data_IF_396347290894
#
_entry.id   IF_396347290894
#
_cell.length_a   1.000
_cell.length_b   1.000
_cell.length_c   1.000
_cell.angle_alpha   90.00
_cell.angle_beta   90.00
_cell.angle_gamma   90.00
#
_symmetry.space_group_name_H-M   'P 1'
#
loop_
_entity.id
_entity.type
_entity.pdbx_description
1 polymer ?
#
# COMPACT_ATOMS: atom_id res chain seq x y z
N UNK A 1 2.96 26.10 10.68
CA UNK A 1 2.95 26.89 10.07
C UNK A 1 4.50 26.80 9.42
N UNK A 2 4.43 26.04 8.44
CA UNK A 2 6.14 25.51 7.88
C UNK A 2 5.42 26.05 6.47
N UNK A 3 6.47 26.74 5.68
CA UNK A 3 6.56 27.14 3.83
C UNK A 3 6.13 25.69 3.01
N UNK A 4 5.03 26.72 2.80
CA UNK A 4 4.56 25.89 1.33
C UNK A 4 4.82 26.27 0.17
N UNK A 5 5.26 28.11 0.53
CA UNK A 5 5.74 28.97 -1.04
C UNK A 5 6.89 29.26 -1.22
N UNK A 6 7.65 27.96 -1.33
CA UNK A 6 9.14 27.72 -2.46
C UNK A 6 8.85 27.34 -3.32
N UNK A 7 9.53 28.42 -4.42
CA UNK A 7 9.11 27.90 -5.99
C UNK A 7 9.94 26.82 -6.36
N UNK A 8 9.65 25.84 -7.11
CA UNK A 8 10.88 24.53 -7.35
C UNK A 8 12.13 25.36 -7.63
N UNK A 9 13.28 24.91 -7.43
CA UNK A 9 14.22 25.72 -7.78
C UNK A 9 14.56 25.36 -9.26
N UNK A 10 15.36 25.86 -10.29
CA UNK A 10 15.57 25.21 -11.91
C UNK A 10 15.74 24.24 -12.10
N UNK A 11 16.61 23.01 -11.36
CA UNK A 11 17.18 21.99 -10.90
C UNK A 11 16.39 20.86 -10.44
N UNK A 12 15.18 20.31 -10.97
CA UNK A 12 14.28 18.95 -10.20
C UNK A 12 15.05 17.85 -10.87
N UNK A 13 15.53 17.17 -9.68
CA UNK A 13 16.12 15.77 -10.09
C UNK A 13 15.19 15.01 -10.50
N UNK A 14 14.36 14.47 -11.46
CA UNK A 14 13.55 13.73 -11.84
C UNK A 14 14.10 12.53 -11.73
N UNK A 15 15.07 12.03 -10.87
CA UNK A 15 15.72 10.29 -10.21
C UNK A 15 15.46 10.68 -8.71
N UNK A 16 15.40 11.54 -7.97
CA UNK A 16 14.49 12.09 -6.67
C UNK A 16 13.13 11.50 -7.09
N UNK A 17 12.50 10.16 -6.05
CA UNK A 17 11.38 9.90 -5.93
C UNK A 17 10.59 10.68 -5.11
N UNK A 18 10.42 11.80 -4.48
CA UNK A 18 9.82 12.73 -3.69
C UNK A 18 9.41 13.16 -4.42
N UNK A 19 10.65 14.15 -5.61
CA UNK A 19 10.28 15.07 -6.58
C UNK A 19 9.57 14.52 -7.72
N UNK A 20 9.61 13.66 -8.08
CA UNK A 20 8.57 12.70 -9.33
C UNK A 20 7.54 12.69 -8.60
N UNK A 21 7.23 11.97 -7.38
CA UNK A 21 6.02 11.58 -6.75
C UNK A 21 5.25 13.01 -6.59
N UNK A 22 5.78 13.76 -6.53
CA UNK A 22 5.06 15.44 -5.69
C UNK A 22 4.83 16.01 -7.35
N UNK A 23 5.65 15.53 -8.63
CA UNK A 23 4.84 15.88 -9.96
C UNK A 23 4.01 15.21 -10.59
N UNK A 24 3.76 14.08 -10.03
CA UNK A 24 2.92 12.85 -10.31
C UNK A 24 0.88 13.76 -9.75
N UNK A 25 1.42 13.78 -8.51
CA UNK A 25 0.62 13.46 -7.59
C UNK A 25 -0.59 15.31 -8.27
N UNK A 26 0.52 16.42 -8.45
CA UNK A 26 0.04 17.87 -9.01
C UNK A 26 -0.57 17.09 -10.69
N UNK A 27 -0.26 16.50 -11.10
CA UNK A 27 -0.54 15.79 -12.69
C UNK A 27 -0.81 16.84 -13.48
N UNK A 28 0.72 18.15 -13.65
CA UNK A 28 0.08 19.58 -14.43
C UNK A 28 0.38 18.43 -16.19
N UNK A 29 -0.20 18.57 -17.10
CA UNK A 29 0.44 18.13 -18.31
C UNK A 29 1.81 18.26 -18.64
N UNK A 30 2.42 19.69 -18.61
CA UNK A 30 4.02 19.81 -19.17
C UNK A 30 5.10 18.76 -18.01
N UNK A 31 4.45 18.90 -17.13
CA UNK A 31 5.47 17.95 -15.90
C UNK A 31 5.67 16.58 -15.78
N UNK A 32 3.73 16.02 -16.19
CA UNK A 32 3.75 14.44 -17.61
C UNK A 32 4.86 14.27 -18.09
N UNK A 33 4.69 15.65 -19.22
CA UNK A 33 5.69 15.28 -20.65
C UNK A 33 6.99 15.19 -20.33
N UNK A 34 7.65 15.97 -19.08
CA UNK A 34 9.21 15.99 -18.78
C UNK A 34 9.65 14.60 -18.36
N UNK A 35 8.76 14.27 -17.30
CA UNK A 35 8.89 12.79 -16.82
C UNK A 35 8.79 11.91 -17.78
N UNK A 36 7.34 11.72 -18.99
CA UNK A 36 7.64 10.71 -19.98
C UNK A 36 9.26 11.36 -20.15
N UNK A 37 10.15 11.95 -20.91
CA UNK A 37 10.73 12.14 -21.90
C UNK A 37 12.03 12.01 -21.05
N UNK A 38 12.32 11.75 -19.84
CA UNK A 38 13.60 11.71 -18.85
C UNK A 38 13.68 10.56 -18.59
N UNK A 39 12.87 9.62 -18.72
CA UNK A 39 12.91 8.43 -17.94
C UNK A 39 12.76 7.50 -19.22
N UNK A 40 11.96 8.13 -20.00
CA UNK A 40 12.17 7.24 -21.83
C UNK A 40 10.97 6.33 -21.35
N UNK A 41 9.36 6.74 -21.06
CA UNK A 41 8.80 5.79 -20.71
C UNK A 41 7.14 6.35 -21.52
N UNK A 42 6.42 6.48 -22.10
CA UNK A 42 4.91 6.04 -22.62
C UNK A 42 4.29 7.44 -21.80
N UNK A 43 4.46 8.88 -22.52
CA UNK A 43 3.00 9.45 -21.68
C UNK A 43 1.55 8.43 -20.95
N UNK A 44 1.29 7.60 -21.92
CA UNK A 44 0.13 7.14 -21.15
C UNK A 44 0.46 6.53 -20.20
N UNK A 45 1.47 6.11 -19.62
CA UNK A 45 1.90 4.97 -18.69
C UNK A 45 2.19 6.30 -17.87
N UNK A 46 2.98 7.28 -17.50
CA UNK A 46 2.94 8.40 -16.61
C UNK A 46 1.72 9.13 -16.46
N UNK A 47 0.75 8.99 -17.17
CA UNK A 47 -0.80 9.59 -16.79
C UNK A 47 -1.58 8.79 -15.72
N UNK A 48 -1.08 7.11 -16.21
CA UNK A 48 -1.44 6.34 -15.15
C UNK A 48 -0.50 6.29 -13.78
N UNK A 49 0.37 6.97 -13.95
CA UNK A 49 1.06 6.32 -12.90
C UNK A 49 0.46 8.29 -11.91
N UNK A 50 0.05 9.25 -12.38
CA UNK A 50 0.06 10.11 -12.03
C UNK A 50 -1.71 9.73 -11.20
N UNK A 51 -2.16 9.42 -12.02
CA UNK A 51 -3.85 8.74 -11.79
C UNK A 51 -3.78 7.98 -10.25
N UNK A 52 -2.82 6.60 -10.10
CA UNK A 52 -2.80 6.26 -9.05
C UNK A 52 -2.45 7.69 -8.03
N UNK A 53 -0.66 8.26 -8.28
CA UNK A 53 -0.39 9.29 -7.18
C UNK A 53 -1.44 9.71 -6.62
N UNK A 54 -2.19 10.36 -7.73
CA UNK A 54 -3.65 11.38 -6.90
C UNK A 54 -4.17 10.32 -6.25
N UNK A 55 -4.64 8.92 -6.44
CA UNK A 55 -5.49 8.39 -5.56
C UNK A 55 -4.71 7.94 -4.54
N UNK A 56 -3.57 7.72 -4.30
CA UNK A 56 -2.60 7.39 -3.09
C UNK A 56 -2.90 8.71 -2.11
N UNK A 57 -2.48 9.83 -2.57
CA UNK A 57 -1.90 10.84 -1.98
C UNK A 57 -3.74 11.28 -1.44
N UNK A 58 -5.17 11.22 -1.99
CA UNK A 58 -6.25 11.31 -1.14
C UNK A 58 -6.85 10.28 -0.09
N UNK A 59 -5.98 9.26 -0.25
CA UNK A 59 -6.69 7.73 0.69
C UNK A 59 -5.76 8.28 2.06
N UNK A 60 -4.61 8.28 1.35
CA UNK A 60 -3.58 8.49 2.87
C UNK A 60 -4.02 9.60 3.40
N UNK A 61 -4.29 10.78 2.94
CA UNK A 61 -5.47 11.91 3.78
C UNK A 61 -6.17 11.67 4.60
N UNK A 62 -7.01 10.89 4.18
CA UNK A 62 -7.88 10.63 4.53
C UNK A 62 -7.46 9.62 5.83
N UNK A 63 -6.83 8.26 5.56
CA UNK A 63 -6.86 7.62 6.52
C UNK A 63 -6.04 8.42 8.11
N UNK A 64 -4.92 9.43 7.98
CA UNK A 64 -4.49 10.24 8.43
C UNK A 64 -5.98 11.16 9.66
N UNK A 65 -7.07 11.26 8.69
CA UNK A 65 -8.18 12.09 9.55
C UNK A 65 -9.04 10.68 10.16
N UNK A 66 -8.79 9.42 9.49
CA UNK A 66 -9.51 8.68 10.57
C UNK A 66 -8.63 8.09 11.96
N UNK A 67 -7.28 8.50 11.82
CA UNK A 67 -6.29 8.11 12.78
C UNK A 67 -6.55 9.25 13.78
N UNK A 68 -6.43 10.45 13.27
CA UNK A 68 -6.48 11.38 14.37
C UNK A 68 -7.54 11.23 15.07
N UNK A 69 -8.92 10.89 14.43
CA UNK A 69 -10.00 10.62 15.37
C UNK A 69 -10.20 9.50 16.27
N UNK A 70 -9.23 8.40 15.93
CA UNK A 70 -9.28 7.27 16.74
C UNK A 70 -8.90 8.00 17.57
N UNK A 71 -6.96 8.27 17.68
CA UNK A 71 -6.61 8.72 18.82
C UNK A 71 -7.28 9.65 20.12
N UNK A 72 -8.46 10.88 19.15
CA UNK A 72 -9.24 11.45 20.03
C UNK A 72 -10.28 10.00 20.39
N UNK A 73 -11.34 9.39 19.90
CA UNK A 73 -12.59 8.86 20.63
C UNK A 73 -12.21 7.76 21.44
N UNK A 74 -11.17 7.12 20.68
CA UNK A 74 -10.84 5.88 20.79
C UNK A 74 -9.54 5.43 21.20
N UNK A 75 -8.72 5.94 22.18
CA UNK A 75 -7.02 5.83 22.29
C UNK A 75 -6.42 4.30 22.49
N UNK A 76 -7.26 3.62 22.79
CA UNK A 76 -6.78 2.41 23.20
C UNK A 76 -6.78 1.42 22.43
N UNK A 77 -5.58 0.34 21.80
CA UNK A 77 -5.55 -0.50 20.76
C UNK A 77 -6.01 -1.99 21.74
N UNK A 78 -6.75 -2.73 20.63
CA UNK A 78 -6.93 -3.77 20.76
C UNK A 78 -5.78 -4.92 20.63
N UNK A 79 -5.85 -6.24 21.07
CA UNK A 79 -5.05 -6.98 20.70
C UNK A 79 -4.39 -6.87 19.79
N UNK A 80 -5.44 -7.36 18.75
CA UNK A 80 -5.27 -7.12 17.12
C UNK A 80 -4.14 -6.32 16.20
N UNK A 81 -4.51 -5.11 16.75
CA UNK A 81 -3.64 -3.86 16.52
C UNK A 81 -2.46 -3.53 17.36
N UNK A 82 -2.54 -4.31 18.59
CA UNK A 82 -1.06 -4.18 19.44
C UNK A 82 -0.31 -5.16 18.30
N UNK A 83 -0.83 -6.60 17.67
CA UNK A 83 -0.23 -7.45 17.31
C UNK A 83 0.20 -6.67 15.99
N UNK A 84 -0.76 -5.79 15.16
CA UNK A 84 -0.55 -5.21 14.15
C UNK A 84 0.99 -4.61 14.08
N UNK A 85 1.35 -3.50 15.41
CA UNK A 85 2.13 -2.45 15.83
C UNK A 85 1.35 -1.33 15.60
N UNK A 86 0.03 -0.82 15.74
CA UNK A 86 -0.77 0.02 14.77
C UNK A 86 -2.41 -0.04 14.83
N UNK A 87 -3.06 1.24 15.27
CA UNK A 87 -4.56 1.14 14.30
C UNK A 87 -5.02 0.50 13.58
N UNK A 88 -5.83 0.36 13.32
CA UNK A 88 -6.38 -0.68 11.77
C UNK A 88 -7.27 0.58 10.94
N UNK A 89 -7.29 2.11 11.72
CA UNK A 89 -7.19 3.01 10.69
C UNK A 89 -6.14 3.47 10.07
N UNK A 90 -5.09 3.20 10.21
CA UNK A 90 -3.51 3.36 9.38
C UNK A 90 -3.41 2.15 8.57
N UNK A 91 -3.64 1.34 8.51
CA UNK A 91 -3.84 0.24 7.56
C UNK A 91 -4.98 0.89 6.28
N UNK A 92 -4.13 1.57 5.10
CA UNK A 92 -5.10 2.23 3.92
C UNK A 92 -6.41 1.19 3.77
N UNK A 93 -7.85 1.93 3.55
CA UNK A 93 -9.03 1.46 3.74
C UNK A 93 -9.41 0.41 2.70
N UNK A 94 -8.63 0.13 1.03
CA UNK A 94 -8.90 -0.78 -0.07
C UNK A 94 -8.22 -2.10 0.76
N UNK A 95 -7.17 -1.73 1.58
CA UNK A 95 -6.28 -3.09 2.18
C UNK A 95 -6.65 -4.01 3.08
N UNK A 96 -7.32 -3.02 3.61
CA UNK A 96 -7.33 -3.18 5.60
C UNK A 96 -8.17 -4.97 5.69
N UNK A 97 -8.86 -5.05 5.24
CA UNK A 97 -10.00 -6.21 5.40
C UNK A 97 -9.12 -7.73 4.79
N UNK A 98 -8.44 -7.58 4.01
CA UNK A 98 -7.23 -8.40 3.62
C UNK A 98 -6.08 -8.22 4.73
N UNK A 99 -5.65 -7.53 5.32
CA UNK A 99 -4.76 -7.61 6.09
C UNK A 99 -4.62 -8.23 7.38
N UNK A 100 -6.46 -7.44 7.83
CA UNK A 100 -7.22 -7.96 8.82
C UNK A 100 -7.41 -9.78 8.95
N UNK A 101 -8.16 -9.87 7.55
CA UNK A 101 -7.72 -11.48 7.65
C UNK A 101 -7.27 -12.63 7.55
N UNK A 102 -6.12 -11.64 6.76
CA UNK A 102 -4.58 -12.49 6.40
C UNK A 102 -4.05 -12.72 8.03
N UNK A 103 -4.12 -11.68 8.85
CA UNK A 103 -3.72 -11.86 10.44
C UNK A 103 -4.04 -13.39 10.81
N UNK A 104 -5.53 -13.17 10.65
CA UNK A 104 -6.52 -14.05 11.55
C UNK A 104 -6.10 -15.41 10.84
N UNK A 105 -5.57 -15.47 9.87
CA UNK A 105 -5.32 -16.55 8.83
C UNK A 105 -3.95 -17.08 9.07
N UNK A 106 -2.70 -16.31 10.02
CA UNK A 106 -1.75 -16.81 10.81
C UNK A 106 -0.51 -15.89 9.71
N UNK A 107 -1.03 -14.90 8.97
CA UNK A 107 0.13 -14.18 7.95
C UNK A 107 0.44 -12.98 8.59
N UNK A 108 1.72 -12.97 9.53
CA UNK A 108 2.65 -11.63 10.11
C UNK A 108 2.95 -10.86 9.34
N UNK A 109 2.19 -9.78 8.95
CA UNK A 109 1.89 -8.91 7.94
C UNK A 109 2.68 -7.38 8.37
N UNK A 110 3.74 -7.34 7.93
CA UNK A 110 4.60 -6.19 8.45
C UNK A 110 4.38 -4.67 7.32
N UNK A 111 3.77 -4.79 5.99
CA UNK A 111 3.51 -3.88 4.92
C UNK A 111 2.79 -3.48 4.22
N UNK A 112 1.83 -2.98 3.91
CA UNK A 112 0.43 -2.83 3.24
C UNK A 112 -0.04 -1.65 2.12
N UNK A 113 -0.47 -1.98 0.92
CA UNK A 113 -1.43 -0.49 0.37
C UNK A 113 -0.16 0.00 -0.62
N UNK A 114 -0.76 1.08 -1.29
CA UNK A 114 0.02 1.77 -2.41
C UNK A 114 1.92 1.29 -2.21
N UNK A 115 2.07 1.58 -3.38
CA UNK A 115 3.52 1.09 -3.04
C UNK A 115 4.32 1.38 -4.83
N UNK A 116 5.12 2.39 -4.73
CA UNK A 116 5.89 2.84 -5.89
C UNK A 116 4.98 3.70 -6.59
N UNK A 117 4.82 3.76 -8.03
CA UNK A 117 4.05 4.19 -8.96
C UNK A 117 2.69 4.17 -9.22
N UNK A 118 2.82 2.29 -9.42
CA UNK A 118 1.57 1.46 -9.87
C UNK A 118 1.51 0.06 -9.21
N UNK A 119 1.74 -0.11 -8.08
CA UNK A 119 1.74 -1.09 -6.97
C UNK A 119 0.84 -0.93 -5.80
N UNK A 120 -0.10 -2.16 -5.86
CA UNK A 120 -0.29 -2.59 -4.12
C UNK A 120 0.64 -3.75 -3.94
N UNK A 121 0.79 -3.89 -2.52
CA UNK A 121 1.49 -4.98 -1.76
C UNK A 121 1.08 -4.83 -0.57
N UNK A 122 1.17 -6.58 -0.13
CA UNK A 122 1.43 -7.03 1.59
C UNK A 122 2.31 -8.09 1.54
N UNK A 123 3.24 -7.10 2.52
CA UNK A 123 4.29 -8.18 2.97
C UNK A 123 4.16 -8.67 4.18
N UNK A 124 5.30 -10.02 4.12
CA UNK A 124 4.65 -10.99 5.36
C UNK A 124 6.52 -11.42 6.03
N UNK A 125 5.73 -11.69 7.58
CA UNK A 125 7.46 -12.37 7.47
C UNK A 125 7.34 -14.10 7.59
N UNK A 126 8.36 -14.24 7.70
CA UNK A 126 8.69 -15.68 7.54
C UNK A 126 8.74 -16.27 6.42
N UNK A 127 8.55 -15.54 5.34
CA UNK A 127 8.36 -16.59 3.84
C UNK A 127 7.16 -17.10 3.79
N UNK A 128 5.89 -17.03 4.16
CA UNK A 128 4.85 -17.82 4.34
C UNK A 128 4.08 -18.24 2.82
N UNK A 129 4.44 -17.51 1.79
CA UNK A 129 4.39 -17.75 0.51
C UNK A 129 5.44 -18.75 -0.50
N UNK A 130 6.14 -19.01 0.47
CA UNK A 130 7.23 -20.66 0.02
C UNK A 130 6.35 -22.04 -0.78
N UNK A 131 6.67 -21.92 -1.83
CA UNK A 131 6.28 -22.80 -2.63
C UNK A 131 4.36 -22.53 -2.75
N UNK A 132 3.72 -21.76 -2.42
CA UNK A 132 2.70 -20.82 -2.80
C UNK A 132 2.36 -21.29 -4.19
N UNK A 133 1.55 -21.28 -4.90
CA UNK A 133 0.98 -20.79 -6.32
C UNK A 133 -0.46 -20.26 -6.18
N UNK A 134 -0.67 -19.14 -6.83
CA UNK A 134 -2.35 -18.73 -7.08
C UNK A 134 -2.85 -19.95 -8.14
N UNK A 135 -4.35 -20.12 -7.70
CA UNK A 135 -4.60 -20.75 -9.24
C UNK A 135 -4.48 -20.40 -10.60
N UNK A 136 -4.72 -20.87 -11.56
CA UNK A 136 -4.47 -20.29 -13.01
C UNK A 136 -5.65 -19.66 -13.30
N UNK A 137 -6.66 -20.65 -12.74
CA UNK A 137 -7.82 -19.39 -13.34
C UNK A 137 -8.33 -17.88 -12.35
N UNK A 138 -8.11 -17.61 -11.36
CA UNK A 138 -7.61 -16.81 -10.32
C UNK A 138 -6.51 -15.60 -11.39
N UNK A 139 -5.50 -15.99 -11.76
CA UNK A 139 -4.03 -15.26 -12.34
C UNK A 139 -4.79 -14.96 -13.49
N UNK A 140 -4.97 -15.64 -14.43
CA UNK A 140 -5.83 -15.34 -15.94
C UNK A 140 -7.25 -14.25 -15.19
N UNK A 141 -7.66 -14.47 -14.63
CA UNK A 141 -8.73 -13.60 -14.26
C UNK A 141 -8.61 -11.77 -13.74
N UNK A 142 -7.36 -11.93 -13.21
CA UNK A 142 -6.77 -10.85 -13.26
C UNK A 142 -5.53 -10.26 -14.08
N UNK A 143 -5.23 -10.72 -15.01
CA UNK A 143 -4.66 -10.47 -16.01
C UNK A 143 -5.68 -9.96 -17.02
N UNK A 144 -7.01 -10.40 -17.19
CA UNK A 144 -7.90 -9.92 -18.50
C UNK A 144 -8.26 -8.73 -17.49
N UNK A 145 -8.25 -8.29 -16.24
CA UNK A 145 -8.21 -6.71 -15.59
C UNK A 145 -7.42 -6.13 -15.66
N UNK A 146 -6.22 -6.51 -16.34
CA UNK A 146 -5.02 -5.58 -16.34
C UNK A 146 -4.47 -5.49 -15.27
N UNK A 147 -3.94 -6.69 -14.25
CA UNK A 147 -3.33 -7.10 -13.24
C UNK A 147 -2.59 -7.94 -13.35
N UNK A 148 -0.99 -7.68 -12.95
CA UNK A 148 -0.49 -8.60 -12.81
C UNK A 148 0.47 -8.61 -11.56
N UNK A 149 -0.21 -10.20 -10.83
CA UNK A 149 0.50 -10.65 -10.15
C UNK A 149 1.53 -11.25 -9.34
N UNK A 150 2.57 -11.20 -8.59
CA UNK A 150 4.01 -11.74 -8.45
C UNK A 150 3.79 -11.97 -6.66
N UNK A 151 4.61 -12.82 -6.69
CA UNK A 151 4.91 -13.39 -5.21
C UNK A 151 6.44 -12.83 -5.44
N UNK A 152 7.19 -11.86 -4.47
CA UNK A 152 8.24 -11.54 -4.33
C UNK A 152 9.34 -12.33 -3.00
N UNK A 153 10.24 -12.93 -3.03
CA UNK A 153 11.06 -13.40 -2.14
C UNK A 153 10.30 -13.93 -0.56
N UNK A 154 9.03 -15.21 -1.35
CA UNK A 154 8.34 -16.00 -0.44
C UNK A 154 7.75 -15.03 0.20
N UNK A 155 7.56 -13.51 0.81
CA UNK A 155 7.32 -12.66 1.57
C UNK A 155 6.14 -12.01 1.41
N UNK A 156 6.45 -11.06 -0.07
CA UNK A 156 5.24 -9.58 -0.46
C UNK A 156 4.65 -10.25 -1.58
N UNK A 157 3.43 -10.72 -1.86
CA UNK A 157 2.85 -10.11 -2.69
C UNK A 157 2.81 -8.90 -3.30
N UNK A 158 3.14 -8.99 -4.65
CA UNK A 158 2.71 -7.69 -5.12
C UNK A 158 1.81 -7.75 -6.27
N UNK A 159 1.16 -6.64 -6.35
CA UNK A 159 0.02 -6.42 -7.70
C UNK A 159 0.50 -5.22 -8.36
N UNK A 160 0.27 -5.55 -9.53
CA UNK A 160 0.83 -3.87 -10.54
C UNK A 160 -0.30 -3.73 -11.67
N UNK A 161 -0.59 -2.50 -11.53
CA UNK A 161 -2.03 -2.33 -12.58
C UNK A 161 -1.55 -1.78 -13.97
N UNK A 162 -2.16 -2.25 -15.30
CA UNK A 162 -1.57 -2.04 -16.56
C UNK A 162 -2.98 -0.73 -16.49
N UNK A 163 -3.72 -0.74 -16.12
CA UNK A 163 -5.25 0.26 -16.10
C UNK A 163 -4.96 0.85 -15.02
N UNK A 164 -5.82 2.31 -15.30
CA UNK A 164 -6.16 2.54 -13.73
C UNK A 164 -7.40 1.63 -13.35
N UNK A 165 -7.24 1.62 -11.83
CA UNK A 165 -8.02 0.88 -10.97
C UNK A 165 -8.37 1.99 -9.47
N UNK A 166 -9.80 1.74 -9.45
CA UNK A 166 -10.53 2.77 -8.41
C UNK A 166 -10.05 2.51 -6.84
N UNK A 167 -10.29 2.58 -5.92
CA UNK A 167 -10.44 1.47 -4.17
C UNK A 167 -11.36 0.47 -4.49
N UNK A 168 -12.08 0.47 -4.75
CA UNK A 168 -13.52 -0.69 -4.68
C UNK A 168 -13.06 -1.77 -5.70
N UNK A 169 -12.78 -1.55 -7.23
CA UNK A 169 -11.34 -2.77 -7.84
C UNK A 169 -10.55 -3.27 -7.40
N UNK A 170 -9.54 -2.28 -6.24
CA UNK A 170 -8.32 -2.43 -5.46
C UNK A 170 -8.61 -3.61 -4.54
N UNK A 171 -9.98 -2.62 -3.52
CA UNK A 171 -9.94 -3.96 -2.09
C UNK A 171 -10.92 -5.08 -3.05
N UNK A 172 -11.41 -5.53 -4.14
CA UNK A 172 -12.03 -6.48 -4.27
C UNK A 172 -11.02 -7.67 -4.44
N UNK A 173 -9.71 -6.85 -5.35
CA UNK A 173 -8.92 -7.97 -5.81
C UNK A 173 -8.08 -8.13 -4.33
N UNK A 174 -8.18 -7.06 -3.52
CA UNK A 174 -7.34 -7.96 -2.18
C UNK A 174 -8.38 -9.02 -0.85
N UNK A 175 -9.50 -8.46 -1.28
CA UNK A 175 -10.56 -9.26 -0.68
C UNK A 175 -10.11 -11.28 -1.24
N UNK A 176 -10.33 -11.12 -2.47
CA UNK A 176 -10.27 -12.12 -3.24
C UNK A 176 -8.77 -12.70 -3.11
N UNK A 177 -8.00 -11.91 -3.43
CA UNK A 177 -6.22 -13.11 -2.60
C UNK A 177 -6.23 -13.72 -0.64
N UNK A 178 -7.11 -12.64 0.00
CA UNK A 178 -7.24 -12.62 1.26
C UNK A 178 -8.45 -14.09 1.59
N UNK A 179 -9.61 -14.60 0.44
CA UNK A 179 -10.23 -15.35 0.63
C UNK A 179 -9.67 -17.04 0.31
N UNK A 180 -8.27 -16.84 -0.76
CA UNK A 180 -8.01 -17.82 -1.56
C UNK A 180 -7.00 -18.50 -0.32
N UNK A 181 -6.18 -17.32 -0.19
CA UNK A 181 -4.98 -18.05 0.75
C UNK A 181 -5.30 -18.49 2.26
N UNK A 182 -4.44 -20.15 2.05
CA UNK A 182 -4.83 -20.66 3.00
C UNK A 182 -4.68 -20.27 4.43
N UNK A 183 -5.29 -20.79 5.73
CA UNK A 183 -5.01 -20.27 7.33
C UNK A 183 -3.67 -21.20 6.97
N UNK A 184 -2.72 -20.37 7.80
CA UNK A 184 -1.28 -21.36 8.29
C UNK A 184 -1.41 -22.46 9.33
N UNK A 185 -2.54 -22.51 10.24
CA UNK A 185 -2.32 -23.15 11.30
C UNK A 185 -1.84 -22.42 12.56
N UNK A 186 -1.32 -21.48 12.43
CA UNK A 186 -0.44 -21.00 13.40
C UNK A 186 -1.34 -18.94 13.95
N UNK A 187 -1.24 -18.80 14.72
CA UNK A 187 -1.54 -17.64 15.02
C UNK A 187 -0.41 -16.93 14.63
N UNK A 188 -0.60 -15.21 14.09
CA UNK A 188 0.53 -14.61 13.53
C UNK A 188 0.81 -13.59 14.18
N UNK A 189 2.32 -13.81 14.19
CA UNK A 189 3.32 -13.30 15.22
C UNK A 189 3.02 -11.30 15.39
N UNK A 190 2.96 -10.74 16.42
CA UNK A 190 3.37 -9.71 16.24
C UNK A 190 4.20 -9.17 15.76
N UNK A 191 3.90 -7.73 15.04
CA UNK A 191 5.37 -6.79 13.68
C UNK A 191 6.14 -6.45 14.51
N UNK A 192 7.36 -6.78 13.85
CA UNK A 192 8.53 -6.33 14.71
C UNK A 192 9.07 -5.41 13.77
N UNK A 193 8.52 -4.49 13.55
CA UNK A 193 9.11 -3.33 12.38
C UNK A 193 9.44 -1.95 13.69
N UNK A 194 10.23 -1.11 13.24
CA UNK A 194 10.79 -0.34 14.83
C UNK A 194 9.01 0.32 15.07
N UNK A 195 8.59 0.90 14.51
CA UNK A 195 7.29 1.45 14.03
C UNK A 195 5.80 0.32 15.21
N UNK A 196 6.11 -0.48 15.15
CA UNK A 196 5.61 -1.79 15.76
C UNK A 196 5.39 -1.48 16.84
N UNK A 197 6.86 -1.43 17.38
CA UNK A 197 7.33 -1.41 18.64
C UNK A 197 7.38 -0.26 19.19
N UNK A 198 7.43 0.98 18.36
CA UNK A 198 7.14 2.03 19.37
C UNK A 198 5.75 1.93 20.06
N UNK A 199 4.55 1.55 18.90
CA UNK A 199 3.34 1.41 19.18
C UNK A 199 2.70 1.06 20.19
N UNK A 200 3.40 -0.15 20.63
CA UNK A 200 2.98 -0.87 21.33
C UNK A 200 3.58 -0.25 23.15
N UNK A 201 4.85 -0.02 22.67
CA UNK A 201 5.42 0.72 23.95
C UNK A 201 5.05 2.01 24.35
N UNK A 202 3.92 2.53 23.50
CA UNK A 202 3.24 3.85 24.25
C UNK A 202 1.87 3.66 24.33
N UNK A 203 1.44 2.30 24.22
CA UNK A 203 -0.03 1.97 24.37
C UNK A 203 0.24 1.11 25.53
N UNK A 204 1.58 0.95 25.95
CA UNK A 204 1.55 0.51 27.59
C UNK A 204 1.76 1.42 28.80
N UNK A 205 1.53 3.34 28.40
CA UNK A 205 1.87 4.24 28.99
C UNK A 205 0.88 5.04 29.12
N UNK A 206 -0.43 4.43 28.43
CA UNK A 206 -1.71 4.79 28.49
C UNK A 206 -2.74 3.95 29.56
#
# INVERSE_FOLDING_TARGET
MGSFDVPPAANEDLRNSEVMLKLLERGDPDDLKKIAVFHQVPIDKVKLFSDFAKLRLRTVTRSWDDVVDREKNNPKATDEELALGGYAEMIEPQVRNAVLALRRKGYSTYESGFYDENFQVISCQDKPFTNYVFPEAFVASLKSKGVEITIIDDEMIQLKFDRFMDLAEIKQIWDDIAEILPPLGRPAEPSQTGFARNFRDSQQAV
#
